data_IF_879110819420
#
_entry.id   IF_879110819420
#
_cell.length_a   1.000
_cell.length_b   1.000
_cell.length_c   1.000
_cell.angle_alpha   90.00
_cell.angle_beta   90.00
_cell.angle_gamma   90.00
#
_symmetry.space_group_name_H-M   'P 1'
#
loop_
_entity.id
_entity.type
_entity.pdbx_description
1 polymer ?
#
# COMPACT_ATOMS: atom_id res chain seq x y z
N UNK A 1 19.57 0.82 -5.66
CA UNK A 1 18.15 0.65 -6.19
C UNK A 1 18.46 0.07 -7.47
N UNK A 2 19.29 0.23 -8.58
CA UNK A 2 19.66 -0.37 -9.46
C UNK A 2 20.32 -1.45 -9.03
N UNK A 3 21.23 -2.19 -8.14
CA UNK A 3 21.79 -3.26 -7.54
C UNK A 3 20.76 -4.16 -7.28
N UNK A 4 19.50 -3.83 -6.59
CA UNK A 4 18.76 -4.60 -6.05
C UNK A 4 17.51 -5.23 -7.25
N UNK A 5 17.16 -4.08 -8.07
CA UNK A 5 16.70 -4.23 -9.26
C UNK A 5 16.94 -5.53 -10.63
N UNK A 6 18.50 -5.36 -9.90
CA UNK A 6 19.33 -6.62 -11.11
C UNK A 6 19.64 -7.53 -10.43
N UNK A 7 19.53 -8.07 -8.80
CA UNK A 7 19.70 -9.10 -7.95
C UNK A 7 19.03 -8.76 -6.76
N UNK A 8 17.43 -9.14 -6.69
CA UNK A 8 17.02 -8.54 -6.21
C UNK A 8 16.75 -9.84 -5.20
N UNK A 9 17.43 -11.42 -5.38
CA UNK A 9 17.29 -12.07 -4.35
C UNK A 9 19.15 -13.01 -4.02
N UNK A 10 19.89 -12.00 -3.82
CA UNK A 10 20.85 -11.56 -3.00
C UNK A 10 21.11 -10.29 -2.18
N UNK A 11 21.60 -10.93 -1.09
CA UNK A 11 21.84 -10.00 -0.21
C UNK A 11 22.58 -8.65 -0.35
N UNK A 12 20.94 -7.78 -0.43
CA UNK A 12 21.36 -6.63 -0.79
C UNK A 12 20.83 -5.26 0.40
N UNK A 13 21.03 -4.11 0.22
CA UNK A 13 20.44 -3.24 1.31
C UNK A 13 18.74 -3.44 1.88
N UNK A 14 18.37 -3.53 0.33
CA UNK A 14 16.59 -3.69 0.15
C UNK A 14 16.20 -4.92 0.24
N UNK A 15 16.90 -5.94 0.51
CA UNK A 15 16.22 -7.86 0.78
C UNK A 15 15.62 -7.50 1.94
N UNK A 16 16.00 -7.26 2.81
CA UNK A 16 15.60 -7.39 3.68
C UNK A 16 14.52 -6.20 4.39
N UNK A 17 14.21 -5.40 3.35
CA UNK A 17 12.99 -4.57 3.91
C UNK A 17 11.56 -5.09 2.74
N UNK A 18 11.84 -6.00 1.37
CA UNK A 18 11.43 -6.35 0.09
C UNK A 18 11.18 -8.03 -0.02
N UNK A 19 11.18 -8.74 1.09
CA UNK A 19 11.52 -9.79 0.72
C UNK A 19 10.60 -10.59 -0.38
N UNK A 20 11.54 -10.90 -1.44
CA UNK A 20 10.66 -11.27 -2.70
C UNK A 20 10.45 -12.80 -2.55
N UNK A 21 9.45 -13.42 -2.95
CA UNK A 21 9.13 -15.07 -3.27
C UNK A 21 9.34 -15.19 -4.57
N UNK A 22 9.38 -16.15 -4.95
CA UNK A 22 9.65 -16.81 -6.61
C UNK A 22 8.63 -16.54 -7.14
N UNK A 23 8.79 -16.69 -8.21
CA UNK A 23 7.36 -16.33 -9.55
C UNK A 23 6.68 -17.85 -9.46
N UNK A 24 7.46 -19.47 -8.84
CA UNK A 24 6.68 -20.28 -8.91
C UNK A 24 5.73 -20.34 -7.77
N UNK A 25 6.07 -19.68 -6.23
CA UNK A 25 5.65 -19.25 -5.42
C UNK A 25 4.16 -18.77 -5.49
N UNK A 26 4.54 -17.64 -5.99
CA UNK A 26 3.31 -16.64 -6.27
C UNK A 26 2.31 -16.88 -7.11
N UNK A 27 2.99 -17.60 -8.08
CA UNK A 27 1.63 -18.69 -8.68
C UNK A 27 1.19 -19.33 -7.99
N UNK A 28 2.02 -20.22 -7.03
CA UNK A 28 1.08 -21.16 -6.30
C UNK A 28 -0.05 -20.88 -5.39
N UNK A 29 0.42 -19.44 -5.07
CA UNK A 29 -0.39 -18.32 -3.90
C UNK A 29 -2.08 -18.11 -4.51
N UNK A 30 -1.57 -17.58 -6.16
CA UNK A 30 -2.75 -17.44 -7.22
C UNK A 30 -3.40 -18.45 -7.39
N UNK A 31 -3.21 -19.97 -7.46
CA UNK A 31 -3.65 -20.73 -7.51
C UNK A 31 -4.48 -21.06 -6.38
N UNK A 32 -4.03 -21.24 -5.44
CA UNK A 32 -4.49 -21.71 -3.90
C UNK A 32 -5.77 -20.53 -4.07
N UNK A 33 -5.67 -19.63 -4.09
CA UNK A 33 -6.56 -17.87 -3.95
C UNK A 33 -7.53 -18.67 -5.12
N UNK A 34 -7.65 -18.91 -6.46
CA UNK A 34 -8.49 -19.43 -7.33
C UNK A 34 -9.41 -21.31 -6.36
N UNK A 35 -8.73 -21.71 -5.61
CA UNK A 35 -9.57 -23.04 -5.47
C UNK A 35 -10.11 -22.83 -3.88
N UNK A 36 -9.28 -21.24 -3.17
CA UNK A 36 -10.15 -21.10 -1.95
C UNK A 36 -11.72 -20.38 -2.63
N UNK A 37 -11.49 -19.53 -3.64
CA UNK A 37 -12.69 -19.10 -4.39
C UNK A 37 -13.14 -19.76 -4.48
N UNK A 38 -12.70 -20.61 -5.54
CA UNK A 38 -13.94 -21.89 -6.08
C UNK A 38 -14.58 -22.43 -4.95
N UNK A 39 -14.16 -22.93 -3.86
CA UNK A 39 -14.82 -24.11 -3.10
C UNK A 39 -15.34 -23.14 -2.10
N UNK A 40 -15.58 -21.96 -1.88
CA UNK A 40 -16.29 -21.27 -1.43
C UNK A 40 -17.58 -20.46 -1.75
N UNK A 41 -17.50 -20.23 -2.88
CA UNK A 41 -18.27 -20.15 -3.68
C UNK A 41 -19.63 -21.55 -4.11
N UNK A 42 -18.78 -22.43 -4.29
CA UNK A 42 -19.65 -24.00 -4.02
C UNK A 42 -19.73 -24.08 -2.91
N UNK A 43 -19.31 -24.18 -1.51
CA UNK A 43 -19.90 -24.20 -0.49
C UNK A 43 -21.11 -23.17 -0.14
N UNK A 44 -21.32 -21.64 -0.52
CA UNK A 44 -22.24 -21.36 -0.87
C UNK A 44 -23.19 -22.00 -0.82
N UNK A 45 -23.28 -22.09 -3.21
CA UNK A 45 -24.33 -22.87 -3.55
C UNK A 45 -24.76 -24.22 -3.15
N UNK A 46 -24.37 -25.13 -2.29
CA UNK A 46 -24.81 -26.38 -1.39
C UNK A 46 -25.73 -25.81 -0.33
N UNK A 47 -25.09 -24.32 0.18
CA UNK A 47 -25.91 -24.46 1.23
C UNK A 47 -27.18 -23.48 1.12
N UNK A 48 -27.43 -22.75 -0.45
CA UNK A 48 -28.69 -22.26 -1.21
C UNK A 48 -29.54 -23.43 -1.82
N UNK A 49 -28.93 -24.27 -2.33
CA UNK A 49 -29.58 -25.36 -2.84
C UNK A 49 -30.17 -26.64 -1.63
N UNK A 50 -29.26 -27.35 -0.89
CA UNK A 50 -29.99 -27.48 -0.02
C UNK A 50 -31.17 -27.26 1.23
N UNK A 51 -30.47 -26.04 1.55
CA UNK A 51 -31.07 -25.15 2.93
C UNK A 51 -32.21 -24.58 2.62
N UNK A 52 -31.74 -23.52 1.64
CA UNK A 52 -32.78 -22.04 1.02
C UNK A 52 -33.47 -22.75 0.25
N UNK A 53 -33.37 -23.80 -0.77
CA UNK A 53 -34.41 -24.00 -2.50
C UNK A 53 -34.46 -25.43 -1.85
N UNK A 54 -34.79 -26.38 -0.99
CA UNK A 54 -34.57 -27.75 -0.61
C UNK A 54 -35.62 -28.27 -2.27
N UNK A 55 -35.33 -29.06 -2.75
CA UNK A 55 -36.00 -29.67 -3.56
C UNK A 55 -36.87 -30.61 -2.80
N UNK A 56 -36.32 -31.44 -2.24
CA UNK A 56 -36.83 -32.47 -1.15
C UNK A 56 -36.62 -31.83 0.28
N UNK A 57 -37.77 -31.16 1.28
CA UNK A 57 -37.13 -30.46 2.51
C UNK A 57 -37.32 -31.79 4.01
N UNK A 58 -35.74 -32.24 3.84
CA UNK A 58 -35.78 -33.29 5.01
C UNK A 58 -36.05 -32.50 6.11
N UNK A 59 -35.96 -31.42 6.47
CA UNK A 59 -36.37 -30.86 7.34
C UNK A 59 -37.62 -29.57 7.42
N UNK A 60 -38.51 -29.72 8.14
CA UNK A 60 -39.83 -28.90 7.61
C UNK A 60 -39.58 -27.65 8.06
N UNK A 61 -38.91 -26.58 7.43
CA UNK A 61 -39.20 -25.19 7.29
C UNK A 61 -39.96 -24.34 6.82
N UNK A 62 -40.58 -23.28 7.08
CA UNK A 62 -41.73 -22.59 6.27
C UNK A 62 -41.22 -21.54 5.25
N UNK A 63 -40.18 -22.17 4.39
CA UNK A 63 -40.09 -21.02 3.16
C UNK A 63 -40.90 -20.57 1.88
N UNK A 64 -41.35 -19.81 2.82
CA UNK A 64 -41.97 -18.83 2.09
C UNK A 64 -41.43 -17.72 1.15
N UNK A 65 -41.71 -17.80 -0.19
CA UNK A 65 -40.72 -17.33 -0.99
C UNK A 65 -39.90 -17.13 -2.33
N UNK A 66 -39.95 -16.43 -3.49
CA UNK A 66 -39.36 -16.34 -4.24
C UNK A 66 -38.31 -17.72 -4.08
N UNK A 67 -37.63 -18.54 -5.29
CA UNK A 67 -36.14 -18.84 -4.95
C UNK A 67 -35.03 -17.82 -5.21
N UNK A 68 -33.98 -18.18 -4.17
CA UNK A 68 -33.06 -17.37 -3.67
C UNK A 68 -31.98 -18.14 -4.82
N UNK A 69 -31.44 -16.79 -5.57
CA UNK A 69 -30.39 -17.30 -6.94
C UNK A 69 -29.16 -17.48 -6.06
N UNK A 70 -28.91 -18.40 -6.87
CA UNK A 70 -27.21 -18.66 -6.84
C UNK A 70 -26.41 -17.85 -6.98
N UNK A 71 -24.79 -18.24 -6.17
CA UNK A 71 -23.95 -17.16 -6.51
C UNK A 71 -22.96 -17.71 -7.75
N UNK A 72 -23.03 -16.50 -8.61
CA UNK A 72 -21.57 -17.32 -9.59
C UNK A 72 -20.73 -17.64 -9.10
N UNK A 73 -19.89 -18.97 -9.22
CA UNK A 73 -18.71 -19.11 -9.33
C UNK A 73 -17.70 -18.83 -10.26
N UNK A 74 -16.82 -17.47 -10.52
CA UNK A 74 -16.11 -16.92 -11.59
C UNK A 74 -15.00 -18.06 -12.01
N UNK A 75 -14.84 -19.41 -11.54
CA UNK A 75 -14.18 -20.49 -12.03
C UNK A 75 -14.58 -21.73 -12.24
N UNK A 76 -14.53 -22.69 -13.09
CA UNK A 76 -14.71 -23.98 -13.10
C UNK A 76 -14.01 -24.75 -12.16
N UNK A 77 -14.45 -25.86 -12.69
CA UNK A 77 -13.43 -27.01 -11.27
C UNK A 77 -12.43 -27.00 -11.73
N UNK A 78 -11.69 -26.99 -13.00
CA UNK A 78 -10.29 -26.65 -13.38
C UNK A 78 -9.73 -25.45 -13.21
N UNK A 79 -10.56 -24.62 -12.42
CA UNK A 79 -9.71 -23.20 -12.22
C UNK A 79 -9.70 -22.44 -13.38
N UNK A 80 -10.15 -22.40 -14.74
CA UNK A 80 -10.62 -22.19 -15.62
C UNK A 80 -11.38 -20.78 -15.49
N UNK A 81 -11.44 -19.98 -16.31
CA UNK A 81 -12.19 -18.50 -15.74
C UNK A 81 -13.63 -19.11 -16.17
N UNK A 82 -14.55 -18.84 -15.60
CA UNK A 82 -16.25 -19.06 -16.02
C UNK A 82 -17.10 -17.90 -15.93
N UNK A 83 -18.11 -17.86 -16.98
CA UNK A 83 -18.82 -16.79 -17.13
C UNK A 83 -20.38 -16.89 -16.62
N UNK A 84 -20.83 -16.26 -15.96
CA UNK A 84 -21.61 -16.76 -15.20
C UNK A 84 -22.88 -17.14 -16.11
N UNK A 85 -23.53 -17.29 -15.59
CA UNK A 85 -24.77 -18.21 -16.18
C UNK A 85 -26.30 -17.40 -16.23
N UNK A 86 -27.73 -17.27 -16.55
CA UNK A 86 -28.21 -16.85 -16.41
C UNK A 86 -29.44 -16.76 -14.97
N UNK A 87 -29.32 -15.91 -14.60
CA UNK A 87 -30.09 -16.06 -13.16
C UNK A 87 -29.12 -15.93 -12.03
N UNK A 88 -27.67 -16.54 -12.15
CA UNK A 88 -26.57 -16.39 -11.16
C UNK A 88 -26.17 -14.51 -10.69
N UNK A 89 -25.94 -14.78 -9.73
CA UNK A 89 -25.19 -13.68 -8.97
C UNK A 89 -23.97 -13.32 -8.89
N UNK A 90 -23.46 -12.32 -9.53
CA UNK A 90 -21.76 -12.20 -9.15
C UNK A 90 -21.43 -11.59 -7.75
N UNK A 91 -20.49 -12.11 -7.61
CA UNK A 91 -19.80 -11.65 -5.94
C UNK A 91 -20.22 -10.53 -5.78
N UNK A 92 -20.06 -9.68 -6.35
CA UNK A 92 -20.06 -7.69 -6.03
C UNK A 92 -21.32 -7.75 -5.33
N UNK A 93 -22.48 -8.66 -6.14
CA UNK A 93 -23.69 -7.91 -5.81
C UNK A 93 -24.63 -9.00 -4.96
N UNK A 94 -23.67 -10.37 -5.10
CA UNK A 94 -24.63 -11.06 -4.08
C UNK A 94 -25.71 -10.83 -2.40
N UNK A 95 -24.83 -10.44 -2.08
CA UNK A 95 -24.75 -9.60 -0.41
C UNK A 95 -26.15 -9.12 -0.24
N UNK A 96 -25.90 -7.84 -1.41
CA UNK A 96 -27.78 -7.20 -1.25
C UNK A 96 -28.52 -7.85 -2.23
N UNK A 97 -28.07 -8.60 -2.98
CA UNK A 97 -29.39 -9.55 -3.87
C UNK A 97 -30.03 -10.74 -2.31
N UNK A 98 -29.30 -10.99 -1.88
CA UNK A 98 -29.80 -12.30 -0.95
C UNK A 98 -30.31 -11.68 -0.02
N UNK A 99 -30.24 -10.43 1.02
CA UNK A 99 -30.93 -9.35 1.81
C UNK A 99 -32.10 -9.28 1.35
N UNK A 100 -32.76 -9.22 0.29
CA UNK A 100 -34.36 -9.50 -0.35
C UNK A 100 -34.89 -10.86 0.04
N UNK A 101 -34.36 -11.86 0.74
CA UNK A 101 -34.95 -13.27 1.52
C UNK A 101 -35.06 -13.75 2.77
N UNK A 102 -33.60 -12.65 2.96
CA UNK A 102 -34.23 -12.75 4.73
C UNK A 102 -35.48 -12.50 5.45
N UNK A 103 -35.84 -13.61 6.49
CA UNK A 103 -36.47 -13.60 7.24
C UNK A 103 -36.75 -13.08 8.53
N UNK A 104 -37.51 -12.65 8.98
CA UNK A 104 -38.05 -12.58 10.80
C UNK A 104 -37.98 -14.07 11.24
N UNK A 105 -37.20 -14.12 12.57
CA UNK A 105 -36.87 -15.63 12.98
C UNK A 105 -37.61 -15.79 14.19
N UNK A 106 -37.93 -16.85 14.32
CA UNK A 106 -38.03 -17.73 15.52
C UNK A 106 -37.77 -19.31 15.41
N UNK A 107 -37.40 -19.20 17.41
CA UNK A 107 -36.75 -20.42 17.46
C UNK A 107 -37.59 -21.31 18.02
N UNK A 108 -37.19 -22.71 17.62
CA UNK A 108 -37.42 -23.87 17.66
C UNK A 108 -36.59 -24.53 17.88
N UNK A 109 -37.10 -25.33 19.09
CA UNK A 109 -35.70 -26.22 19.41
C UNK A 109 -34.13 -25.78 19.59
N UNK A 110 -33.94 -24.64 19.01
CA UNK A 110 -32.66 -23.94 19.71
C UNK A 110 -32.47 -23.77 17.86
N UNK A 111 -33.00 -23.98 16.95
CA UNK A 111 -33.27 -24.14 15.49
C UNK A 111 -33.67 -22.72 15.05
N UNK A 112 -33.41 -21.07 14.36
CA UNK A 112 -33.68 -20.70 13.32
C UNK A 112 -34.74 -20.76 12.40
N UNK A 113 -35.90 -20.61 12.82
CA UNK A 113 -36.58 -20.90 11.62
C UNK A 113 -37.73 -19.32 11.03
N UNK A 114 -37.44 -19.67 9.47
CA UNK A 114 -38.23 -18.10 8.80
C UNK A 114 -39.75 -18.49 9.66
N UNK A 115 -40.45 -17.23 10.06
CA UNK A 115 -41.57 -16.74 10.63
C UNK A 115 -42.25 -15.73 9.27
N UNK A 116 -41.49 -15.29 8.79
CA UNK A 116 -41.97 -14.34 7.99
C UNK A 116 -41.95 -14.94 6.30
N UNK A 117 -42.38 -14.58 5.40
CA UNK A 117 -41.63 -14.92 3.49
C UNK A 117 -40.47 -14.14 3.84
N UNK A 118 -39.49 -15.34 3.33
CA UNK A 118 -38.25 -15.13 3.38
C UNK A 118 -37.58 -17.11 3.11
N UNK A 119 -36.13 -16.84 2.59
CA UNK A 119 -35.98 -18.01 2.70
C UNK A 119 -34.32 -18.56 3.58
N UNK A 120 -33.63 -16.98 3.96
CA UNK A 120 -32.85 -17.45 4.62
C UNK A 120 -32.71 -16.84 5.76
N UNK A 121 -32.23 -16.94 7.28
CA UNK A 121 -32.39 -16.80 8.32
C UNK A 121 -30.96 -15.36 8.18
N UNK A 122 -31.02 -14.64 9.91
CA UNK A 122 -30.35 -13.88 9.39
C UNK A 122 -28.66 -14.24 10.13
N UNK A 123 -28.61 -15.44 10.77
CA UNK A 123 -27.73 -16.27 10.79
C UNK A 123 -26.89 -16.36 9.72
N UNK A 124 -27.82 -17.67 9.15
CA UNK A 124 -27.32 -17.98 7.86
C UNK A 124 -26.49 -16.68 6.63
N UNK A 125 -27.53 -15.85 7.01
CA UNK A 125 -27.06 -15.09 5.41
C UNK A 125 -25.49 -14.20 6.03
N UNK A 126 -25.54 -14.03 7.16
CA UNK A 126 -24.27 -13.49 7.37
C UNK A 126 -23.12 -14.21 7.51
N UNK A 127 -23.74 -15.84 7.67
CA UNK A 127 -22.07 -16.70 7.28
C UNK A 127 -21.91 -16.55 6.22
N UNK A 128 -23.17 -16.97 5.24
CA UNK A 128 -22.77 -16.86 3.46
C UNK A 128 -22.20 -15.74 3.32
N UNK A 129 -22.60 -14.43 4.04
CA UNK A 129 -21.86 -12.89 2.93
C UNK A 129 -20.77 -12.76 3.77
N UNK A 130 -19.91 -13.16 4.87
CA UNK A 130 -18.60 -13.88 5.37
C UNK A 130 -18.16 -14.44 4.00
N UNK A 131 -18.20 -15.89 3.65
CA UNK A 131 -18.03 -16.66 2.95
C UNK A 131 -17.83 -15.30 1.51
N UNK A 132 -18.83 -15.12 1.28
CA UNK A 132 -18.92 -13.79 -0.14
C UNK A 132 -17.91 -12.87 -0.25
N UNK A 133 -17.64 -12.37 0.70
CA UNK A 133 -16.64 -11.26 1.27
C UNK A 133 -15.46 -11.73 1.00
N UNK A 134 -14.78 -13.01 1.57
CA UNK A 134 -13.97 -13.39 1.13
C UNK A 134 -13.78 -13.91 -0.22
N UNK A 135 -14.47 -14.44 -0.78
CA UNK A 135 -14.42 -15.06 -1.88
C UNK A 135 -14.41 -13.71 -3.01
N UNK A 136 -14.57 -12.82 -2.72
CA UNK A 136 -14.68 -11.49 -3.38
C UNK A 136 -13.49 -10.66 -3.23
N UNK A 137 -13.10 -10.86 -1.95
CA UNK A 137 -11.48 -10.34 -1.69
C UNK A 137 -10.27 -11.19 -2.65
N UNK A 138 -10.53 -12.26 -2.44
CA UNK A 138 -9.37 -13.54 -3.08
C UNK A 138 -9.50 -13.02 -4.51
N UNK A 139 -11.06 -13.09 -4.91
CA UNK A 139 -10.66 -13.16 -6.81
C UNK A 139 -10.43 -11.20 -7.58
N UNK A 140 -10.69 -11.08 -6.58
CA UNK A 140 -10.12 -9.17 -6.79
C UNK A 140 -8.56 -8.98 -6.64
N UNK A 141 -8.11 -8.93 -5.24
CA UNK A 141 -7.39 -8.57 -5.05
C UNK A 141 -6.16 -9.47 -5.05
N UNK A 142 -6.53 -10.77 -5.16
CA UNK A 142 -4.89 -11.80 -4.81
C UNK A 142 -3.97 -11.86 -6.22
N UNK A 143 -4.33 -11.30 -7.55
CA UNK A 143 -4.25 -11.06 -8.28
C UNK A 143 -2.69 -9.47 -8.27
N UNK A 144 -3.37 -8.83 -7.55
CA UNK A 144 -2.29 -7.18 -7.48
C UNK A 144 -1.67 -8.11 -6.39
N UNK A 145 -2.13 -8.81 -4.91
CA UNK A 145 -1.10 -9.32 -4.01
C UNK A 145 -0.18 -10.23 -4.90
N UNK A 146 -0.15 -11.06 -5.30
CA UNK A 146 0.60 -11.76 -5.93
C UNK A 146 1.76 -11.04 -7.02
N UNK A 147 0.91 -10.03 -7.30
CA UNK A 147 2.42 -9.22 -7.94
C UNK A 147 3.80 -8.22 -6.88
N UNK A 148 2.78 -7.86 -6.00
CA UNK A 148 3.46 -7.85 -5.13
C UNK A 148 4.51 -8.92 -3.95
N UNK A 149 3.89 -9.70 -3.93
CA UNK A 149 4.51 -11.33 -3.43
C UNK A 149 6.33 -11.33 -4.62
N UNK A 150 6.27 -11.35 -5.77
CA UNK A 150 6.87 -12.10 -6.63
C UNK A 150 7.99 -10.63 -7.01
N UNK A 151 8.03 -9.50 -5.89
CA UNK A 151 8.36 -8.02 -6.04
C UNK A 151 8.26 -7.95 -7.78
N UNK A 152 7.69 -8.29 -8.62
CA UNK A 152 7.65 -7.59 -10.02
C UNK A 152 7.84 -6.05 -10.15
N UNK A 153 6.30 -5.77 -9.48
CA UNK A 153 6.12 -4.31 -9.00
C UNK A 153 6.84 -3.53 -8.43
N UNK A 154 7.63 -3.91 -7.50
CA UNK A 154 8.68 -3.22 -6.34
C UNK A 154 9.83 -2.91 -7.95
N UNK A 155 9.91 -3.96 -8.00
CA UNK A 155 11.19 -3.94 -9.36
C UNK A 155 10.71 -3.03 -10.53
N UNK A 156 9.51 -2.77 -10.74
CA UNK A 156 9.57 -2.01 -11.96
C UNK A 156 9.16 -0.60 -11.85
N UNK A 157 8.92 -0.72 -10.95
CA UNK A 157 8.80 0.82 -10.16
C UNK A 157 10.18 1.73 -9.96
N UNK A 158 10.99 0.65 -9.00
CA UNK A 158 12.17 1.44 -8.88
C UNK A 158 13.03 1.60 -10.36
N UNK A 159 13.38 0.52 -10.80
CA UNK A 159 13.29 0.49 -12.32
C UNK A 159 13.41 2.02 -13.22
N UNK A 160 11.78 2.11 -13.44
CA UNK A 160 10.85 3.74 -13.75
C UNK A 160 11.81 4.76 -12.96
N UNK A 161 12.20 4.89 -11.36
CA UNK A 161 12.23 6.01 -11.04
C UNK A 161 13.63 6.25 -11.27
N UNK A 162 14.94 5.10 -11.37
CA UNK A 162 15.97 4.77 -11.37
C UNK A 162 16.26 5.68 -12.82
N UNK A 163 15.20 5.14 -13.88
CA UNK A 163 15.66 5.75 -15.17
C UNK A 163 14.82 7.13 -15.00
N UNK A 164 13.93 7.02 -14.87
CA UNK A 164 13.42 8.32 -15.21
C UNK A 164 13.57 9.59 -14.42
N UNK A 165 13.94 9.65 -13.03
CA UNK A 165 13.96 10.45 -12.12
C UNK A 165 15.49 10.92 -11.43
N UNK A 166 16.18 9.95 -11.16
CA UNK A 166 17.78 10.00 -10.42
C UNK A 166 18.47 10.78 -11.50
N UNK A 167 18.22 10.66 -12.92
CA UNK A 167 19.34 11.85 -13.73
C UNK A 167 19.21 13.43 -13.31
N UNK A 168 17.88 13.35 -13.35
CA UNK A 168 17.27 14.50 -13.25
C UNK A 168 17.79 15.01 -11.49
N UNK A 169 17.20 14.50 -10.54
CA UNK A 169 18.25 14.55 -9.48
C UNK A 169 19.45 14.94 -9.23
N UNK A 170 20.25 13.95 -9.73
CA UNK A 170 21.93 14.15 -9.76
C UNK A 170 21.91 15.45 -10.34
N UNK A 171 21.62 15.59 -11.19
CA UNK A 171 22.03 16.92 -12.03
C UNK A 171 21.96 18.53 -11.15
N UNK A 172 20.26 18.21 -10.48
CA UNK A 172 20.06 19.02 -9.82
C UNK A 172 20.99 19.52 -8.08
N UNK A 173 21.17 18.40 -7.55
CA UNK A 173 21.61 18.22 -6.56
C UNK A 173 23.29 18.61 -6.90
N UNK A 174 24.06 18.46 -7.72
CA UNK A 174 25.19 18.71 -8.60
C UNK A 174 25.36 20.06 -8.57
N UNK A 175 24.29 20.83 -8.94
CA UNK A 175 24.39 22.38 -9.04
C UNK A 175 24.33 23.18 -7.78
N UNK A 176 22.98 21.99 -6.97
CA UNK A 176 22.82 22.95 -5.54
C UNK A 176 24.39 22.77 -4.76
N UNK A 177 25.36 21.76 -5.23
CA UNK A 177 26.82 21.65 -4.24
C UNK A 177 27.55 22.07 -5.08
N UNK A 178 27.92 22.28 -6.46
CA UNK A 178 28.23 23.73 -6.71
C UNK A 178 28.17 24.94 -5.98
N UNK A 179 26.81 25.04 -5.57
CA UNK A 179 26.08 26.48 -5.21
C UNK A 179 26.80 26.89 -3.97
N UNK A 180 26.77 25.37 -3.28
CA UNK A 180 26.85 25.83 -1.59
C UNK A 180 28.28 25.53 -1.60
N UNK A 181 29.15 25.17 -2.68
CA UNK A 181 30.66 25.03 -1.74
C UNK A 181 31.54 27.06 -2.74
N UNK A 182 30.77 26.83 -3.64
CA UNK A 182 30.96 28.82 -4.33
C UNK A 182 30.69 29.79 -2.96
N UNK A 183 29.58 29.51 -2.50
CA UNK A 183 29.00 30.42 -1.07
C UNK A 183 29.90 30.54 0.10
N UNK A 184 30.25 28.78 0.19
CA UNK A 184 31.18 28.67 1.39
C UNK A 184 32.19 29.42 1.16
N UNK A 185 33.04 29.36 -0.02
CA UNK A 185 34.40 29.87 -0.27
C UNK A 185 34.45 31.12 -0.52
N UNK A 186 33.35 32.00 -0.59
CA UNK A 186 32.95 33.58 -0.97
C UNK A 186 32.91 34.13 0.47
N UNK A 187 32.10 33.71 1.89
CA UNK A 187 31.85 33.49 3.00
C UNK A 187 33.65 33.99 3.60
N UNK A 188 33.93 32.60 3.02
CA UNK A 188 35.34 32.39 4.02
C UNK A 188 36.61 33.34 3.57
N UNK A 189 36.41 33.46 1.73
CA UNK A 189 37.07 34.93 1.87
C UNK A 189 36.93 36.46 1.88
N UNK A 190 35.37 36.55 2.40
CA UNK A 190 35.03 37.59 3.05
C UNK A 190 35.26 37.68 4.07
N UNK A 191 35.54 36.83 5.35
CA UNK A 191 35.81 36.68 6.33
C UNK A 191 37.81 36.68 6.71
N UNK A 192 38.15 36.46 5.68
CA UNK A 192 40.00 36.54 5.63
C UNK A 192 39.78 38.16 5.44
N UNK A 193 39.65 38.27 4.14
CA UNK A 193 39.54 40.21 3.56
C UNK A 193 39.58 40.90 5.28
N UNK A 194 38.16 40.45 6.14
CA UNK A 194 37.63 41.74 6.61
C UNK A 194 38.83 41.80 8.19
N UNK A 195 39.70 40.34 8.33
CA UNK A 195 40.14 39.96 9.19
C UNK A 195 41.82 41.19 9.13
N UNK A 196 41.92 41.29 8.01
CA UNK A 196 43.08 41.73 7.56
C UNK A 196 42.69 43.14 7.25
N UNK A 197 41.89 43.91 6.75
CA UNK A 197 41.29 45.27 6.82
C UNK A 197 41.05 45.63 8.27
N UNK A 198 40.48 45.11 9.14
CA UNK A 198 40.61 45.31 10.67
C UNK A 198 41.88 45.47 11.81
N UNK A 199 42.73 44.66 10.50
CA UNK A 199 44.01 44.90 11.22
C UNK A 199 44.90 45.95 11.05
N UNK A 200 44.86 45.88 9.91
CA UNK A 200 45.24 47.20 9.03
C UNK A 200 44.71 48.62 9.74
N UNK A 201 43.19 48.47 10.10
CA UNK A 201 42.72 49.95 10.29
C UNK A 201 43.56 50.16 12.06
N UNK A 202 43.98 48.99 12.48
CA UNK A 202 44.36 49.07 14.15
C UNK A 202 45.61 49.07 14.08
N UNK A 203 46.29 49.03 13.38
CA UNK A 203 47.82 49.53 13.07
C UNK A 203 47.85 51.10 12.65
N UNK A 204 47.22 51.47 11.54
CA UNK A 204 47.08 52.95 11.44
C UNK A 204 46.37 53.78 12.41
N UNK A 205 45.41 53.25 13.25
CA UNK A 205 44.92 54.12 14.95
C UNK A 205 45.96 54.47 15.59
N UNK A 206 46.80 53.07 15.90
CA UNK A 206 48.11 52.95 16.24
C UNK A 206 48.80 54.03 16.44
N UNK A 207 49.12 54.40 15.03
CA UNK A 207 50.61 54.66 14.79
C UNK A 207 50.43 56.56 14.61
N UNK A 208 48.61 56.80 14.59
CA UNK A 208 48.32 57.68 14.74
C UNK A 208 48.18 58.83 16.47
N UNK A 209 48.01 57.29 17.43
CA UNK A 209 47.98 57.93 18.47
C UNK A 209 48.99 58.13 19.10
N UNK A 210 50.16 57.06 18.98
CA UNK A 210 51.48 57.52 19.36
C UNK A 210 52.13 58.90 18.26
N UNK A 211 51.79 59.49 17.27
CA UNK A 211 52.31 60.69 16.53
C UNK A 211 51.58 61.83 17.27
N UNK A 212 50.26 61.63 17.79
CA UNK A 212 49.63 62.36 18.83
C UNK A 212 50.04 62.42 20.33
N UNK A 213 50.80 61.49 20.51
CA UNK A 213 51.49 61.58 22.30
C UNK A 213 52.57 62.54 21.81
N UNK A 214 53.48 61.82 21.07
CA UNK A 214 55.08 62.21 20.69
C UNK A 214 54.94 63.88 19.84
N UNK A 215 53.80 64.37 19.68
CA UNK A 215 53.45 65.69 19.42
C UNK A 215 52.96 66.42 20.39
N UNK A 216 52.48 66.25 21.37
CA UNK A 216 52.25 66.54 22.82
C UNK A 216 53.02 67.11 23.74
N UNK A 217 54.42 66.73 23.63
CA UNK A 217 55.75 67.01 24.75
C UNK A 217 55.66 68.61 25.11
N UNK A 218 55.21 69.44 25.43
CA UNK A 218 55.61 70.80 26.05
C UNK A 218 56.79 70.64 26.75
N UNK A 219 57.97 71.36 25.56
CA UNK A 219 59.19 71.92 25.64
C UNK A 219 58.83 73.13 27.09
N UNK A 220 59.15 72.63 28.14
CA UNK A 220 58.93 73.77 29.26
C UNK A 220 60.38 73.52 30.02
N UNK A 221 61.02 74.22 29.54
CA UNK A 221 62.28 75.06 29.93
C UNK A 221 62.68 75.30 31.43
N UNK A 222 63.63 74.58 32.04
CA UNK A 222 64.73 74.60 32.99
C UNK A 222 64.68 76.18 33.20
N UNK A 223 65.20 76.83 34.71
CA UNK A 223 66.13 76.38 35.21
C UNK A 223 66.81 75.55 36.18
#
# INVERSE_FOLDING_TARGET
>A
MDEWVSHPSEHTALDDILPCVNVATANQSLYSSREVTYKLADMVNNVINGVSNPTNPSISFNQSGPLMPTLCNPFNQDLSNRSCAAGEVVLANASQVWRKYECNVTVVNGVDICKTVGRVTPTLYDQMNAAVSVAYALYNYAPSLVQLEDCSFARDTFRSVSHNNCPSLRKYTNWVFIGLTLVSAAVMLSIIFWVIYARERRHRMYNKQQIFYEGRDPVARKP
#
